data_IF_671718863359
#
_entry.id   IF_671718863359
#
_cell.length_a   1.000
_cell.length_b   1.000
_cell.length_c   1.000
_cell.angle_alpha   90.00
_cell.angle_beta   90.00
_cell.angle_gamma   90.00
#
_symmetry.space_group_name_H-M   'P 1'
#
loop_
_entity.id
_entity.type
_entity.pdbx_description
1 polymer ?
#
# COMPACT_ATOMS: atom_id res chain seq x y z
N UNK A 1 -3.68 -12.98 8.00
CA UNK A 1 -2.42 -12.95 8.69
C UNK A 1 -2.96 -11.91 10.32
N UNK A 2 -2.16 -11.92 11.42
CA UNK A 2 -3.12 -11.64 12.59
C UNK A 2 -1.85 -9.92 12.51
N UNK A 3 -3.10 -8.69 12.53
CA UNK A 3 -2.55 -7.61 12.62
C UNK A 3 -2.59 -6.93 13.91
N UNK A 4 -3.43 -7.98 14.69
CA UNK A 4 -3.17 -7.28 16.78
C UNK A 4 -1.84 -7.18 16.80
N UNK A 5 -0.66 -8.03 16.28
CA UNK A 5 -0.05 -7.79 16.78
C UNK A 5 0.51 -8.32 18.59
N UNK A 6 -0.47 -9.08 19.29
CA UNK A 6 -0.56 -9.48 20.39
C UNK A 6 -0.57 -7.96 21.48
N UNK A 7 -1.27 -7.06 20.86
CA UNK A 7 -1.38 -5.92 21.19
C UNK A 7 -2.85 -5.22 21.92
N UNK A 8 -3.49 -5.23 22.91
CA UNK A 8 -4.71 -4.18 22.92
C UNK A 8 -5.08 -3.83 22.26
N UNK A 9 -6.74 -3.15 22.07
CA UNK A 9 -6.65 -1.79 20.63
C UNK A 9 -7.62 -2.72 19.64
N UNK A 10 -8.29 -1.80 18.89
CA UNK A 10 -8.04 -2.54 17.24
C UNK A 10 -6.86 -1.86 16.59
N UNK A 11 -6.40 -2.69 15.59
CA UNK A 11 -5.13 -2.36 14.66
C UNK A 11 -5.83 -1.13 13.93
N UNK A 12 -4.61 -0.34 13.84
CA UNK A 12 -4.78 1.11 13.11
C UNK A 12 -3.70 1.39 12.07
N UNK A 13 -4.04 1.98 11.18
CA UNK A 13 -2.72 2.10 9.96
C UNK A 13 -1.42 2.88 10.36
N UNK A 14 -1.53 4.07 11.17
CA UNK A 14 -0.22 4.40 11.65
C UNK A 14 0.81 3.06 12.28
N UNK A 15 0.40 2.24 12.48
CA UNK A 15 1.22 1.47 13.67
C UNK A 15 1.27 -0.29 12.91
N UNK A 16 -0.09 -0.25 12.00
CA UNK A 16 0.08 -1.26 11.11
C UNK A 16 0.62 -1.53 9.89
N UNK A 17 0.65 -0.44 9.25
CA UNK A 17 1.59 0.01 7.81
C UNK A 17 3.16 0.43 8.60
N UNK A 18 3.57 1.09 9.59
CA UNK A 18 4.80 0.93 10.34
C UNK A 18 5.20 -0.61 10.66
N UNK A 19 4.41 -1.19 11.20
CA UNK A 19 5.12 -2.57 10.95
C UNK A 19 5.31 -3.62 9.61
N UNK A 20 4.40 -3.58 8.52
CA UNK A 20 4.44 -4.18 7.44
C UNK A 20 6.21 -3.69 6.92
N UNK A 21 5.78 -2.02 6.99
CA UNK A 21 7.45 -1.18 5.97
C UNK A 21 8.62 -1.36 6.89
N UNK A 22 8.34 -1.95 8.68
CA UNK A 22 10.28 -1.90 9.39
C UNK A 22 10.19 -3.36 9.25
N UNK A 23 9.35 -4.34 9.87
CA UNK A 23 9.52 -5.30 10.78
C UNK A 23 8.84 -5.55 12.03
N UNK A 24 9.42 -4.00 12.08
CA UNK A 24 8.90 -4.32 13.44
C UNK A 24 7.53 -4.44 14.14
N UNK A 25 7.35 -4.43 15.41
CA UNK A 25 6.02 -4.63 16.15
C UNK A 25 5.98 -3.44 16.80
N UNK A 26 5.43 -2.73 16.22
CA UNK A 26 5.21 -0.90 16.14
C UNK A 26 4.08 -0.51 17.01
N UNK A 27 2.76 -1.02 17.02
CA UNK A 27 2.16 -1.05 18.03
C UNK A 27 2.47 -1.49 19.52
N UNK A 28 3.71 -2.48 19.99
CA UNK A 28 4.56 -2.82 21.27
C UNK A 28 4.92 -1.80 21.46
N UNK A 29 6.25 -1.27 20.42
CA UNK A 29 7.02 -0.40 20.22
C UNK A 29 6.58 1.28 20.68
N UNK A 30 5.23 1.84 20.60
CA UNK A 30 4.61 2.88 20.45
C UNK A 30 3.68 2.54 22.17
N UNK A 31 3.32 1.53 22.53
CA UNK A 31 2.75 0.82 23.99
C UNK A 31 0.83 0.26 23.71
N UNK A 32 0.82 0.85 22.09
CA UNK A 32 -1.12 0.55 21.83
C UNK A 32 -0.81 0.89 20.38
N UNK A 33 -2.46 0.16 19.53
CA UNK A 33 -2.73 0.80 18.18
C UNK A 33 -2.70 2.52 18.09
N UNK A 34 -2.22 2.69 17.14
CA UNK A 34 -2.03 4.09 16.98
C UNK A 34 -2.41 4.65 15.33
N UNK A 35 -3.51 5.40 14.79
CA UNK A 35 -3.48 5.71 13.66
C UNK A 35 -4.34 7.45 13.18
N UNK A 36 -4.31 7.84 11.67
CA UNK A 36 -4.24 7.30 10.89
C UNK A 36 -2.91 7.11 10.51
N UNK A 37 -2.04 8.20 10.75
CA UNK A 37 -0.88 8.87 10.54
C UNK A 37 0.35 7.81 11.92
N UNK A 38 1.50 7.67 11.44
CA UNK A 38 2.37 7.46 12.38
C UNK A 38 3.14 8.57 13.65
N UNK A 39 2.79 7.42 14.91
CA UNK A 39 3.45 8.76 15.53
C UNK A 39 4.57 9.19 15.56
N UNK A 40 4.81 10.29 16.65
CA UNK A 40 6.43 11.18 15.77
C UNK A 40 7.45 9.79 16.93
N UNK A 41 7.25 9.41 17.74
CA UNK A 41 8.02 8.50 18.43
C UNK A 41 8.56 7.00 17.19
N UNK A 42 7.57 6.58 16.31
CA UNK A 42 8.12 5.76 15.38
C UNK A 42 8.84 6.15 14.35
N UNK A 43 9.14 7.32 13.73
CA UNK A 43 9.99 8.19 13.03
C UNK A 43 10.99 8.33 12.61
N UNK A 44 11.67 7.88 13.80
CA UNK A 44 13.20 7.00 13.50
C UNK A 44 13.14 5.21 13.20
N UNK A 45 12.37 4.87 13.68
CA UNK A 45 12.46 3.57 12.71
C UNK A 45 11.94 3.59 11.66
N UNK A 46 10.93 4.18 11.02
CA UNK A 46 10.62 4.48 9.40
C UNK A 46 11.65 5.19 8.52
N UNK A 47 12.49 5.55 9.31
CA UNK A 47 13.25 6.36 8.62
C UNK A 47 14.61 5.13 8.52
N UNK A 48 15.29 4.50 9.77
CA UNK A 48 16.44 3.56 9.53
C UNK A 48 16.03 2.61 8.41
N UNK A 49 14.36 1.75 8.87
CA UNK A 49 14.46 0.54 8.94
C UNK A 49 13.39 -0.24 7.59
N UNK A 50 12.68 1.60 6.60
CA UNK A 50 11.36 1.30 5.97
C UNK A 50 12.16 0.56 4.40
N UNK A 51 11.03 -0.29 4.30
CA UNK A 51 11.67 -1.33 3.11
C UNK A 51 12.37 -0.90 1.93
N UNK A 52 11.41 0.24 1.49
CA UNK A 52 12.09 0.59 0.44
C UNK A 52 13.65 1.10 0.46
N UNK A 53 14.56 1.89 1.70
CA UNK A 53 15.73 1.70 1.53
C UNK A 53 16.53 0.73 1.80
N UNK A 54 15.62 -0.45 2.87
CA UNK A 54 16.36 -1.80 2.45
C UNK A 54 16.44 -2.52 1.47
N UNK A 55 15.74 -2.23 0.62
CA UNK A 55 15.59 -2.98 -1.00
C UNK A 55 16.72 -2.25 -1.88
N UNK A 56 16.97 -0.71 -1.50
CA UNK A 56 17.73 0.03 -1.91
C UNK A 56 18.94 -0.25 -1.83
N UNK A 57 19.20 -0.69 -0.82
CA UNK A 57 20.46 -0.98 0.06
C UNK A 57 20.91 -2.51 -0.54
N UNK A 58 20.15 -3.00 -0.88
CA UNK A 58 20.18 -4.51 -2.41
C UNK A 58 21.27 -4.48 -3.35
N UNK A 59 20.98 -2.45 -3.68
CA UNK A 59 21.41 -2.03 -4.93
C UNK A 59 20.11 -2.60 -5.75
N UNK A 60 18.38 -2.72 -5.21
CA UNK A 60 17.69 -3.55 -5.99
C UNK A 60 16.59 -1.60 -6.35
N UNK A 61 16.14 -1.90 -7.66
CA UNK A 61 15.49 -0.52 -7.63
C UNK A 61 13.58 -0.49 -7.07
N UNK A 62 13.40 0.44 -6.78
CA UNK A 62 11.72 0.61 -5.95
C UNK A 62 11.27 1.72 -6.54
N UNK A 63 9.98 1.65 -6.47
CA UNK A 63 9.01 2.66 -6.38
C UNK A 63 7.69 2.40 -6.14
N UNK A 64 7.01 3.62 -5.58
CA UNK A 64 5.25 3.48 -5.62
C UNK A 64 4.59 4.19 -6.78
N UNK A 65 4.15 3.48 -6.78
CA UNK A 65 3.47 3.75 -8.24
C UNK A 65 2.12 4.80 -7.93
N UNK A 66 1.37 4.82 -7.00
CA UNK A 66 0.63 5.98 -6.42
C UNK A 66 0.73 7.67 -7.35
N UNK A 67 -0.13 8.17 -8.07
CA UNK A 67 -0.25 9.71 -8.33
C UNK A 67 -0.42 10.33 -7.27
N UNK A 68 0.12 11.40 -7.15
CA UNK A 68 -0.53 12.31 -6.59
C UNK A 68 -0.72 13.81 -7.13
N UNK A 69 -1.79 14.49 -6.49
CA UNK A 69 -2.09 15.80 -7.34
C UNK A 69 -1.42 16.79 -6.84
N UNK A 70 -1.23 17.95 -7.45
CA UNK A 70 -0.33 19.11 -7.20
C UNK A 70 -0.21 19.69 -5.77
N UNK A 71 -1.82 19.83 -4.97
CA UNK A 71 -2.46 20.04 -3.59
C UNK A 71 -1.64 19.44 -2.71
N UNK A 72 -0.64 18.39 -3.02
CA UNK A 72 -0.61 17.18 -2.39
C UNK A 72 1.13 17.51 -1.94
N UNK A 73 2.06 17.69 -3.42
CA UNK A 73 3.07 18.70 -2.82
C UNK A 73 3.10 19.92 -2.31
N UNK A 74 2.00 20.88 -2.06
CA UNK A 74 1.85 22.08 -1.63
C UNK A 74 1.59 21.64 -0.38
N UNK A 75 0.99 20.88 0.12
CA UNK A 75 0.51 20.30 1.46
C UNK A 75 2.32 20.16 2.33
N UNK A 76 2.44 19.07 1.42
CA UNK A 76 3.52 18.51 1.91
C UNK A 76 4.96 19.53 2.21
N UNK A 77 5.11 20.66 1.57
CA UNK A 77 6.23 21.88 1.09
C UNK A 77 5.38 22.67 2.13
N UNK A 78 4.67 22.84 3.00
CA UNK A 78 4.06 23.48 3.97
C UNK A 78 4.91 23.17 4.80
N UNK A 79 5.31 22.36 5.33
CA UNK A 79 5.99 21.71 6.48
C UNK A 79 4.82 20.99 7.13
N UNK A 80 3.94 20.85 7.02
CA UNK A 80 3.04 19.64 7.45
C UNK A 80 3.61 18.57 7.54
N UNK A 81 3.15 17.86 8.74
CA UNK A 81 4.07 16.15 9.12
C UNK A 81 2.81 15.14 9.39
N UNK A 82 1.77 15.63 8.83
CA UNK A 82 0.82 14.76 8.74
C UNK A 82 0.49 13.57 7.50
N UNK A 83 1.55 12.79 7.68
CA UNK A 83 1.68 11.86 6.13
C UNK A 83 1.67 10.57 6.88
N UNK A 84 0.86 9.43 5.71
CA UNK A 84 0.69 8.34 5.84
C UNK A 84 2.63 7.73 5.88
N UNK A 85 2.54 6.41 6.47
CA UNK A 85 3.93 5.74 6.33
C UNK A 85 4.17 5.34 5.44
N UNK A 86 3.24 5.37 4.14
CA UNK A 86 4.07 5.17 2.83
C UNK A 86 4.52 6.03 2.32
N UNK A 87 4.28 7.09 2.60
CA UNK A 87 4.33 8.54 1.86
C UNK A 87 5.88 9.27 2.23
N UNK A 88 5.78 8.57 3.75
CA UNK A 88 7.09 9.28 4.87
C UNK A 88 7.89 8.44 4.23
N UNK A 89 7.96 6.78 4.60
CA UNK A 89 8.71 6.21 3.76
C UNK A 89 9.49 6.45 2.39
N UNK A 90 8.92 7.19 1.19
CA UNK A 90 8.88 7.02 0.14
C UNK A 90 10.04 8.20 0.16
N UNK A 91 9.62 9.48 0.97
CA UNK A 91 10.52 10.76 1.50
C UNK A 91 11.82 10.50 2.31
N UNK A 92 11.86 9.84 3.23
CA UNK A 92 13.06 9.30 3.90
C UNK A 92 14.35 8.19 3.20
N UNK A 93 13.46 7.43 2.08
CA UNK A 93 14.49 6.77 1.28
C UNK A 93 14.91 7.47 -0.04
N UNK A 94 14.42 9.18 -0.19
CA UNK A 94 14.67 9.53 -1.46
C UNK A 94 14.01 9.14 -2.72
N UNK A 95 12.42 8.05 -2.67
CA UNK A 95 11.82 7.59 -3.61
C UNK A 95 10.79 8.82 -3.94
N UNK A 96 11.10 9.18 -5.38
CA UNK A 96 9.99 9.91 -5.89
C UNK A 96 8.61 9.64 -5.37
N UNK A 97 8.03 10.68 -5.66
CA UNK A 97 6.70 10.17 -5.56
C UNK A 97 6.03 10.86 -6.98
N UNK A 98 5.20 9.98 -7.56
CA UNK A 98 4.67 10.23 -8.89
C UNK A 98 4.19 11.43 -8.90
N UNK A 99 3.72 12.02 -10.23
CA UNK A 99 2.54 13.28 -10.00
C UNK A 99 1.53 13.36 -11.29
N UNK A 100 0.60 14.31 -11.62
CA UNK A 100 -0.42 14.31 -12.55
C UNK A 100 0.60 13.82 -13.98
N UNK A 101 1.63 14.28 -14.40
CA UNK A 101 2.13 14.10 -15.29
C UNK A 101 2.41 12.72 -15.60
N UNK A 102 3.09 12.24 -14.79
CA UNK A 102 2.79 10.61 -14.72
C UNK A 102 1.67 10.32 -14.50
N UNK A 103 0.87 10.23 -14.43
CA UNK A 103 -0.31 9.43 -14.56
C UNK A 103 -0.56 10.07 -16.23
N UNK A 104 -0.58 11.14 -16.14
CA UNK A 104 -1.04 11.54 -18.04
C UNK A 104 -0.21 10.53 -18.91
N UNK A 105 1.15 10.13 -18.35
CA UNK A 105 1.75 9.23 -19.43
C UNK A 105 1.48 7.87 -19.17
N UNK A 106 0.40 7.13 -18.34
CA UNK A 106 0.35 6.04 -17.63
C UNK A 106 1.35 5.38 -16.62
N UNK A 107 2.41 6.16 -16.41
CA UNK A 107 3.57 5.92 -16.03
C UNK A 107 3.16 6.00 -14.09
N UNK A 108 1.82 6.12 -13.79
CA UNK A 108 1.47 5.80 -12.43
C UNK A 108 0.02 5.37 -12.49
N UNK A 109 -0.63 5.75 -11.20
CA UNK A 109 -1.71 4.58 -11.01
C UNK A 109 -2.59 5.76 -9.72
N UNK A 110 -3.87 6.28 -10.02
CA UNK A 110 -4.53 6.50 -9.47
C UNK A 110 -5.10 5.82 -7.89
N UNK A 111 -5.07 6.39 -6.86
CA UNK A 111 -5.21 5.49 -5.85
C UNK A 111 -7.04 5.45 -5.35
N UNK A 112 -7.79 6.28 -6.32
CA UNK A 112 -9.08 5.30 -6.60
C UNK A 112 -9.35 4.95 -7.88
N UNK A 113 -8.19 4.12 -8.86
CA UNK A 113 -8.32 3.23 -9.45
C UNK A 113 -8.57 4.39 -11.28
N UNK A 114 -10.04 4.84 -10.86
CA UNK A 114 -10.20 5.42 -12.38
C UNK A 114 -10.33 6.27 -12.77
N UNK A 115 -9.20 7.19 -12.32
CA UNK A 115 -9.10 8.46 -12.57
C UNK A 115 -10.61 9.31 -12.15
N UNK A 116 -11.56 8.98 -11.97
CA UNK A 116 -12.86 9.72 -12.14
C UNK A 116 -12.69 11.02 -11.36
N UNK A 117 -11.87 11.62 -10.19
CA UNK A 117 -12.16 12.22 -9.55
C UNK A 117 -10.58 13.63 -10.00
N UNK A 118 -9.75 12.97 -10.55
CA UNK A 118 -8.60 13.64 -11.38
C UNK A 118 -9.66 15.39 -12.47
N UNK A 119 -10.64 15.00 -12.69
CA UNK A 119 -11.41 16.73 -13.29
C UNK A 119 -11.63 17.24 -12.15
N UNK A 120 -11.94 17.05 -11.37
CA UNK A 120 -12.88 17.52 -10.03
C UNK A 120 -11.43 18.01 -9.11
N UNK A 121 -10.64 17.68 -9.43
CA UNK A 121 -8.97 18.04 -8.99
C UNK A 121 -8.33 19.28 -9.53
N UNK A 122 -8.74 19.71 -10.76
CA UNK A 122 -8.54 20.49 -11.62
C UNK A 122 -7.60 19.68 -12.71
N UNK A 123 -7.54 18.47 -12.94
CA UNK A 123 -6.84 17.92 -14.13
C UNK A 123 -8.18 17.69 -15.49
N UNK A 124 -8.63 18.22 -15.75
CA UNK A 124 -9.58 17.61 -16.88
C UNK A 124 -9.19 17.37 -18.22
N UNK A 125 -8.21 17.53 -18.86
CA UNK A 125 -7.14 16.45 -19.59
C UNK A 125 -6.49 15.32 -19.03
N UNK A 126 -6.57 14.63 -17.67
CA UNK A 126 -6.58 13.34 -17.58
C UNK A 126 -7.86 12.71 -17.21
N UNK A 127 -8.22 12.11 -18.61
CA UNK A 127 -9.36 10.76 -19.02
C UNK A 127 -9.83 9.93 -17.54
N UNK A 128 -11.38 10.07 -17.24
CA UNK A 128 -11.37 8.18 -16.78
C UNK A 128 -10.87 6.99 -17.63
N UNK A 129 -10.26 6.21 -17.12
CA UNK A 129 -10.29 4.94 -17.51
C UNK A 129 -11.06 3.83 -16.62
N UNK A 130 -11.16 2.31 -16.79
CA UNK A 130 -11.53 1.40 -16.47
C UNK A 130 -10.86 0.63 -15.32
N UNK A 131 -11.16 0.68 -13.98
CA UNK A 131 -10.25 -0.19 -13.23
C UNK A 131 -9.43 -1.48 -13.52
N UNK A 132 -9.63 -1.87 -14.92
CA UNK A 132 -8.88 -3.33 -15.63
C UNK A 132 -7.49 -2.48 -15.67
N UNK A 133 -7.66 -1.53 -16.97
CA UNK A 133 -7.08 -0.69 -17.60
C UNK A 133 -5.88 -0.01 -16.79
N UNK A 134 -6.71 0.28 -15.39
CA UNK A 134 -4.91 0.75 -14.60
C UNK A 134 -4.76 -0.43 -13.59
N UNK A 135 -5.30 -1.44 -13.79
CA UNK A 135 -4.27 -2.94 -13.83
C UNK A 135 -2.83 -3.54 -14.46
N UNK A 136 -3.42 -3.25 -15.68
CA UNK A 136 -2.46 -3.56 -16.90
C UNK A 136 -1.17 -2.10 -16.90
N UNK A 137 -1.91 -1.46 -16.34
CA UNK A 137 -0.75 -0.06 -16.01
C UNK A 137 0.35 -0.14 -14.85
N UNK A 138 -0.40 -0.48 -13.44
CA UNK A 138 0.63 -0.96 -12.67
C UNK A 138 1.81 -2.27 -13.16
N UNK A 139 0.91 -3.54 -13.63
CA UNK A 139 1.71 -3.92 -14.53
C UNK A 139 3.08 -3.83 -15.56
N UNK A 140 2.55 -2.72 -16.37
CA UNK A 140 3.75 -2.05 -17.14
C UNK A 140 4.48 -1.26 -16.30
N UNK A 141 4.24 -0.55 -15.26
CA UNK A 141 5.28 -0.09 -14.34
C UNK A 141 6.18 -1.32 -13.41
N UNK A 142 5.33 -2.70 -13.02
CA UNK A 142 6.19 -2.94 -12.30
C UNK A 142 7.33 -3.85 -13.05
N UNK A 143 7.43 -3.91 -14.20
CA UNK A 143 8.36 -4.40 -15.01
C UNK A 143 9.48 -3.74 -15.15
N UNK A 144 9.53 -2.46 -14.72
CA UNK A 144 10.66 -1.00 -14.61
C UNK A 144 11.40 -1.55 -13.41
N UNK A 145 11.09 -2.32 -12.47
CA UNK A 145 11.27 -1.85 -10.81
C UNK A 145 11.84 -3.44 -10.50
N UNK A 146 12.75 -3.71 -9.27
CA UNK A 146 12.68 -4.86 -8.89
C UNK A 146 11.49 -4.84 -7.91
N UNK A 147 11.13 -3.71 -7.24
CA UNK A 147 10.01 -3.74 -5.85
C UNK A 147 9.35 -2.66 -6.40
N UNK A 148 7.72 -2.86 -6.71
CA UNK A 148 6.93 -1.99 -7.15
C UNK A 148 6.00 -2.07 -5.80
N UNK A 149 5.31 -0.88 -5.35
CA UNK A 149 4.28 -0.71 -4.08
C UNK A 149 2.71 0.04 -4.44
N UNK A 150 1.68 -0.42 -4.42
CA UNK A 150 0.39 0.48 -4.77
C UNK A 150 -0.11 0.49 -3.55
N UNK A 151 -0.63 1.26 -2.93
CA UNK A 151 -2.05 1.49 -2.15
C UNK A 151 -3.45 1.76 -2.62
N UNK A 152 -4.62 1.21 -2.21
CA UNK A 152 -5.51 1.00 -2.07
C UNK A 152 -6.11 1.53 -1.36
N UNK A 153 -6.68 2.48 -0.56
CA UNK A 153 -7.47 2.94 0.69
C UNK A 153 -8.85 3.14 0.47
N UNK A 154 -9.44 2.89 -0.70
CA UNK A 154 -11.37 2.99 -0.31
C UNK A 154 -11.09 2.12 -0.17
N UNK A 155 -11.05 0.50 0.27
CA UNK A 155 -11.59 -0.52 1.00
C UNK A 155 -11.70 -0.01 2.60
N UNK A 156 -10.93 1.03 3.26
CA UNK A 156 -11.16 1.20 4.22
C UNK A 156 -11.89 2.25 4.60
N UNK A 157 -12.51 3.29 3.41
CA UNK A 157 -13.06 4.52 3.51
C UNK A 157 -14.59 3.47 3.05
N UNK A 158 -15.02 2.93 2.78
CA UNK A 158 -15.89 1.67 2.55
C UNK A 158 -16.63 0.36 3.56
N UNK A 159 -15.22 0.42 4.31
CA UNK A 159 -15.65 -0.07 5.91
C UNK A 159 -16.51 1.12 6.64
N UNK A 160 -15.41 1.85 6.88
CA UNK A 160 -16.41 3.14 7.44
C UNK A 160 -17.55 3.74 7.66
N UNK A 161 -17.65 3.58 5.97
CA UNK A 161 -19.23 4.37 5.58
C UNK A 161 -20.16 3.54 6.05
N UNK A 162 -20.00 2.37 6.35
CA UNK A 162 -21.08 1.03 6.89
C UNK A 162 -22.19 0.80 5.58
N UNK A 163 -21.90 1.06 4.46
CA UNK A 163 -22.99 0.81 3.13
C UNK A 163 -22.21 0.20 2.47
N UNK A 164 -23.20 -0.77 2.69
CA UNK A 164 -23.12 -2.41 1.27
C UNK A 164 -22.58 -1.98 -0.09
N UNK A 165 -23.74 -0.94 -0.38
CA UNK A 165 -23.59 -0.57 -1.92
C UNK A 165 -22.43 -0.23 -2.08
N UNK A 166 -21.69 0.71 -1.28
CA UNK A 166 -20.28 1.15 -1.65
C UNK A 166 -19.04 0.13 -1.36
N UNK A 167 -19.23 -0.60 -0.87
CA UNK A 167 -18.35 -1.70 -0.40
C UNK A 167 -18.52 -2.59 -1.52
N UNK A 168 -19.77 -3.06 -1.83
CA UNK A 168 -19.73 -4.28 -3.06
C UNK A 168 -18.82 -3.16 -4.18
N UNK A 169 -19.41 -1.99 -4.72
CA UNK A 169 -18.79 -0.79 -6.10
C UNK A 169 -17.45 -1.38 -5.74
N UNK A 170 -16.95 -0.58 -4.69
CA UNK A 170 -15.56 -0.64 -4.14
C UNK A 170 -14.50 -1.80 -4.26
N UNK A 171 -15.30 -3.04 -4.18
CA UNK A 171 -14.48 -4.82 -4.24
C UNK A 171 -14.56 -5.00 -5.57
N UNK A 172 -15.77 -4.95 -6.55
CA UNK A 172 -15.97 -4.76 -7.93
C UNK A 172 -14.73 -3.92 -8.12
N UNK A 173 -14.56 -2.74 -8.21
CA UNK A 173 -13.46 -2.06 -8.95
C UNK A 173 -12.18 -2.50 -8.73
N UNK A 174 -12.32 -2.79 -7.64
CA UNK A 174 -10.28 -3.47 -7.20
C UNK A 174 -10.54 -5.30 -7.71
N UNK A 175 -11.29 -5.83 -8.00
CA UNK A 175 -11.46 -7.14 -8.52
C UNK A 175 -11.26 -7.14 -9.93
N UNK A 176 -11.90 -6.12 -10.62
CA UNK A 176 -11.58 -5.62 -12.03
C UNK A 176 -9.99 -4.97 -12.52
N UNK A 177 -9.68 -4.35 -11.29
CA UNK A 177 -8.63 -3.97 -11.19
C UNK A 177 -7.31 -5.15 -11.25
N UNK A 178 -7.68 -5.73 -10.20
CA UNK A 178 -6.23 -7.32 -10.08
C UNK A 178 -6.82 -8.04 -11.64
N UNK A 179 -8.04 -8.20 -11.93
CA UNK A 179 -7.88 -9.33 -13.51
C UNK A 179 -7.03 -8.25 -14.13
N UNK A 180 -7.32 -7.43 -14.61
CA UNK A 180 -6.00 -6.04 -15.33
C UNK A 180 -4.72 -6.21 -15.31
N UNK A 181 -4.50 -6.32 -14.25
CA UNK A 181 -3.39 -6.82 -13.69
C UNK A 181 -2.68 -7.98 -14.08
N UNK A 182 -3.47 -8.91 -13.69
CA UNK A 182 -2.99 -10.65 -14.06
C UNK A 182 -3.06 -11.00 -15.33
N UNK A 183 -3.72 -10.40 -16.32
CA UNK A 183 -4.24 -10.74 -17.76
C UNK A 183 -2.50 -11.10 -18.05
N UNK A 184 -1.48 -9.78 -17.51
CA UNK A 184 -0.16 -10.00 -18.66
C UNK A 184 1.11 -10.58 -17.28
N UNK A 185 0.60 -10.74 -16.24
CA UNK A 185 1.11 -11.07 -15.28
C UNK A 185 2.01 -12.15 -15.26
N UNK A 186 3.64 -11.93 -15.26
CA UNK A 186 4.69 -13.14 -15.44
C UNK A 186 4.71 -14.07 -14.05
N UNK A 187 3.84 -15.10 -14.18
CA UNK A 187 4.28 -15.49 -12.72
C UNK A 187 5.05 -16.45 -12.41
N UNK A 188 5.98 -16.66 -13.56
CA UNK A 188 7.16 -17.28 -13.74
C UNK A 188 8.41 -16.79 -12.76
N UNK A 189 8.53 -15.56 -13.25
CA UNK A 189 9.48 -14.27 -12.91
C UNK A 189 9.05 -13.86 -12.08
N UNK A 190 7.70 -13.52 -11.77
CA UNK A 190 7.34 -12.26 -10.46
C UNK A 190 6.64 -12.81 -9.20
N UNK A 191 6.40 -11.80 -8.33
CA UNK A 191 5.70 -12.38 -7.18
C UNK A 191 4.59 -10.75 -6.84
N UNK A 192 3.58 -11.07 -7.14
CA UNK A 192 2.39 -10.34 -6.59
C UNK A 192 1.88 -10.71 -5.04
N UNK A 193 1.62 -9.97 -4.46
CA UNK A 193 1.90 -10.03 -2.60
C UNK A 193 0.60 -8.95 -2.39
N UNK A 194 -0.40 -9.18 -2.08
CA UNK A 194 -1.77 -8.68 -1.81
C UNK A 194 -2.09 -8.99 0.31
N UNK A 195 -1.85 -7.68 0.65
CA UNK A 195 -2.17 -7.42 2.27
C UNK A 195 -3.26 -6.33 2.28
N UNK A 196 -3.15 -6.40 3.61
CA UNK A 196 -4.07 -5.68 4.08
C UNK A 196 -3.34 -4.96 5.77
N UNK A 197 -2.82 -4.43 6.20
CA UNK A 197 -2.46 -3.53 7.79
C UNK A 197 -3.49 -3.43 8.49
N UNK A 198 -4.48 -3.73 8.34
CA UNK A 198 -5.94 -3.78 9.38
C UNK A 198 -7.38 -4.96 8.69
N UNK A 199 -8.09 -4.81 9.50
CA UNK A 199 -9.62 -5.33 9.40
C UNK A 199 -10.29 -3.96 9.30
N UNK A 200 -11.62 -3.97 8.35
CA UNK A 200 -12.81 -2.93 8.93
C UNK A 200 -13.58 -3.46 7.22
N UNK A 201 -13.69 -3.75 6.07
CA UNK A 201 -14.38 -3.93 4.99
C UNK A 201 -15.50 -5.08 4.84
N UNK A 202 -14.62 -5.97 5.68
CA UNK A 202 -15.24 -7.05 5.58
C UNK A 202 -16.38 -7.64 7.04
N UNK A 203 -16.81 -6.25 7.97
CA UNK A 203 -17.66 -5.77 8.99
C UNK A 203 -18.12 -4.43 8.72
N UNK A 204 -19.28 -4.65 8.18
CA UNK A 204 -20.10 -3.27 7.93
C UNK A 204 -20.98 -2.76 9.30
N UNK A 205 -21.18 -3.77 9.92
CA UNK A 205 -21.71 -3.10 11.15
C UNK A 205 -21.55 -2.23 12.20
N UNK A 206 -19.83 -2.56 12.38
CA UNK A 206 -19.50 -1.09 12.93
C UNK A 206 -18.70 -0.36 11.99
N UNK A 207 -18.44 1.10 12.42
CA UNK A 207 -17.21 2.21 11.53
C UNK A 207 -16.10 1.59 12.30
N UNK A 208 -15.44 0.96 12.88
CA UNK A 208 -14.14 1.06 13.43
C UNK A 208 -13.68 -0.37 12.81
N UNK A 209 -12.28 -0.28 12.90
CA UNK A 209 -11.82 -1.42 12.23
C UNK A 209 -11.87 -2.55 13.42
N UNK A 210 -11.79 -3.77 12.49
CA UNK A 210 -12.02 -5.35 13.38
C UNK A 210 -10.41 -5.31 13.97
N UNK A 211 -10.80 -6.85 15.11
CA UNK A 211 -9.55 -7.50 15.28
C UNK A 211 -9.65 -9.07 14.38
N UNK A 212 -10.35 -9.07 13.27
CA UNK A 212 -10.22 -10.24 12.41
C UNK A 212 -8.72 -10.42 11.68
N UNK A 213 -8.78 -11.64 11.28
CA UNK A 213 -7.26 -11.93 10.16
C UNK A 213 -7.60 -11.12 9.20
N UNK A 214 -6.22 -10.65 8.92
CA UNK A 214 -6.13 -9.58 7.23
C UNK A 214 -5.77 -10.58 6.28
N UNK A 215 -6.21 -9.97 5.23
CA UNK A 215 -5.58 -11.51 4.06
C UNK A 215 -4.12 -11.13 3.74
N UNK A 216 -3.76 -12.16 3.58
CA UNK A 216 -2.07 -12.33 2.99
C UNK A 216 -2.46 -13.48 2.07
N UNK A 217 -1.98 -12.93 0.53
CA UNK A 217 -2.49 -13.42 -0.84
C UNK A 217 -0.87 -13.20 -1.50
N UNK A 218 -0.43 -13.84 -2.14
CA UNK A 218 0.84 -14.52 -2.62
C UNK A 218 0.55 -15.44 -3.64
N UNK A 219 1.25 -14.51 -5.24
CA UNK A 219 0.72 -15.18 -6.55
C UNK A 219 1.83 -15.23 -7.27
N UNK A 220 2.48 -16.43 -7.58
CA UNK A 220 3.39 -16.19 -8.48
C UNK A 220 4.79 -17.06 -8.20
N UNK A 221 6.47 -16.58 -8.65
CA UNK A 221 7.37 -16.89 -8.10
C UNK A 221 7.86 -16.94 -6.87
N UNK A 222 7.88 -18.01 -5.80
CA UNK A 222 8.63 -18.25 -4.42
C UNK A 222 7.35 -17.82 -3.98
N UNK A 223 6.39 -17.83 -4.00
CA UNK A 223 4.61 -17.88 -3.38
C UNK A 223 5.29 -18.49 -1.75
N UNK A 224 5.15 -19.82 -2.26
CA UNK A 224 5.28 -20.31 -0.88
C UNK A 224 6.57 -20.27 0.13
N UNK A 225 7.67 -20.29 -0.30
CA UNK A 225 8.74 -19.30 0.82
C UNK A 225 8.15 -18.45 1.43
N UNK A 226 7.78 -17.46 0.39
CA UNK A 226 6.65 -15.86 1.10
C UNK A 226 5.98 -16.48 2.23
N UNK A 227 4.31 -17.29 1.88
CA UNK A 227 3.97 -17.84 2.59
C UNK A 227 4.12 -18.08 4.10
N UNK A 228 5.16 -19.58 3.79
CA UNK A 228 5.69 -20.01 5.11
C UNK A 228 6.25 -19.22 6.11
N UNK A 229 7.09 -17.94 5.30
CA UNK A 229 7.82 -17.25 6.27
C UNK A 229 6.75 -15.95 7.10
N UNK A 230 5.30 -16.06 6.51
CA UNK A 230 4.74 -14.60 7.20
C UNK A 230 3.96 -15.10 7.89
N UNK A 231 3.46 -14.90 9.00
CA UNK A 231 2.42 -14.90 9.73
C UNK A 231 1.79 -13.61 10.38
N UNK A 232 1.81 -12.66 10.11
CA UNK A 232 1.49 -11.04 10.77
C UNK A 232 2.37 -10.63 10.44
N UNK A 233 1.89 -8.99 10.49
CA UNK A 233 2.33 -7.34 9.56
C UNK A 233 3.71 -7.22 9.83
N UNK A 234 4.23 -7.89 10.78
CA UNK A 234 5.88 -7.81 11.20
C UNK A 234 6.72 -8.53 10.03
N UNK A 235 5.87 -9.88 9.50
CA UNK A 235 7.07 -10.56 8.95
C UNK A 235 7.10 -10.44 7.18
N UNK A 236 6.32 -8.80 6.89
CA UNK A 236 6.17 -8.66 5.39
C UNK A 236 7.35 -8.32 5.11
N UNK A 237 7.48 -7.49 5.37
CA UNK A 237 9.49 -6.29 5.35
C UNK A 237 10.12 -7.87 5.15
N UNK A 238 11.03 -8.43 6.49
CA UNK A 238 11.40 -9.72 6.48
C UNK A 238 11.60 -10.86 5.78
N UNK A 239 10.30 -10.94 4.99
CA UNK A 239 9.52 -11.79 3.72
C UNK A 239 10.70 -11.64 2.82
N UNK A 240 9.98 -10.35 2.33
CA UNK A 240 10.59 -9.50 1.08
C UNK A 240 11.97 -9.87 0.83
N UNK A 241 12.61 -9.11 1.76
CA UNK A 241 13.97 -8.59 1.83
C UNK A 241 14.86 -10.37 1.42
N UNK A 242 14.05 -11.68 2.61
CA UNK A 242 14.79 -12.11 1.91
C UNK A 242 14.65 -13.46 0.27
N UNK A 243 13.90 -12.85 -0.08
CA UNK A 243 13.64 -12.91 -1.45
C UNK A 243 14.88 -12.48 -2.47
N UNK A 244 14.89 -11.52 -2.25
CA UNK A 244 15.93 -10.50 -2.80
C UNK A 244 17.26 -10.64 -2.83
N UNK A 245 18.05 -11.66 -1.05
CA UNK A 245 18.90 -11.67 -1.12
C UNK A 245 19.41 -13.15 -1.35
N UNK A 246 18.86 -13.87 -1.85
CA UNK A 246 19.05 -15.81 -2.25
C UNK A 246 18.83 -15.18 -3.75
N UNK A 247 18.48 -14.11 -4.85
CA UNK A 247 18.41 -14.17 -6.06
C UNK A 247 19.71 -13.87 -6.80
#
# INVERSE_FOLDING_TARGET
MNATLGVPGLPQSGTGQTAIFTGINAAKRFGKHFGPFPPSALREVIKSQNIFSQIMQLGKSVVFANAFPQRFFDYTNSGTRRLTVTTLSCMMAGVPLFTADDLRRNGAVSAELTRERWPELGYSDIPPISAGMAGKHLWTIALKYDFTLFEYWLTDHAGHSQKMDFAVETLHKFDEFLGGFLEDFDSKNSLLILISDHGNIEDLSTKSHTRNQVPGIAVGERRGEFLSSVKNLTHITPGILSLFRRS
#
